data_IF_462590600376
#
_entry.id   IF_462590600376
#
_cell.length_a   1.000
_cell.length_b   1.000
_cell.length_c   1.000
_cell.angle_alpha   90.00
_cell.angle_beta   90.00
_cell.angle_gamma   90.00
#
_symmetry.space_group_name_H-M   'P 1'
#
loop_
_entity.id
_entity.type
_entity.pdbx_description
1 polymer ?
#
# COMPACT_ATOMS: atom_id res chain seq x y z
N UNK A 1 -1.92 -18.16 -0.70
CA UNK A 1 -3.49 -17.62 -1.33
C UNK A 1 -2.92 -16.39 -0.35
N UNK A 2 -2.40 -16.24 0.90
CA UNK A 2 -2.84 -14.71 1.66
C UNK A 2 -1.85 -13.04 0.86
N UNK A 3 -0.92 -14.11 0.30
CA UNK A 3 0.03 -12.80 -0.44
C UNK A 3 -0.60 -12.29 -1.97
N UNK A 4 -1.59 -13.57 -2.64
CA UNK A 4 -2.24 -12.89 -4.04
C UNK A 4 -3.62 -12.19 -3.55
N UNK A 5 -4.05 -12.02 -2.62
CA UNK A 5 -5.40 -11.52 -2.39
C UNK A 5 -5.14 -10.24 -1.69
N UNK A 6 -3.86 -10.04 -1.15
CA UNK A 6 -3.74 -8.43 -0.10
C UNK A 6 -3.34 -7.64 -1.64
N UNK A 7 -2.40 -7.94 -2.51
CA UNK A 7 -2.33 -6.85 -3.75
C UNK A 7 -3.43 -6.82 -4.38
N UNK A 8 -4.41 -7.55 -4.49
CA UNK A 8 -5.59 -7.57 -5.16
C UNK A 8 -7.02 -6.80 -4.25
N UNK A 9 -6.86 -6.76 -3.37
CA UNK A 9 -7.57 -6.11 -2.71
C UNK A 9 -7.25 -4.29 -2.52
N UNK A 10 -6.09 -4.48 -2.50
CA UNK A 10 -5.43 -3.01 -2.80
C UNK A 10 -5.53 -2.40 -3.59
N UNK A 11 -5.14 -2.93 -4.97
CA UNK A 11 -5.97 -2.30 -6.20
C UNK A 11 -7.43 -2.16 -6.39
N UNK A 12 -7.81 -2.71 -5.54
CA UNK A 12 -9.52 -2.05 -5.84
C UNK A 12 -9.99 -0.75 -5.63
N UNK A 13 -9.49 -1.07 -3.65
CA UNK A 13 -9.80 0.37 -3.28
C UNK A 13 -8.59 1.18 -3.96
N UNK A 14 -7.16 1.09 -4.23
CA UNK A 14 -5.73 2.31 -4.62
C UNK A 14 -7.22 2.62 -6.23
N UNK A 15 -7.90 2.05 -6.73
CA UNK A 15 -8.45 2.13 -8.22
C UNK A 15 -9.55 3.10 -7.69
N UNK A 16 -10.31 3.27 -6.56
CA UNK A 16 -11.53 3.93 -5.92
C UNK A 16 -10.62 5.35 -5.36
N UNK A 17 -9.74 5.07 -5.01
CA UNK A 17 -9.05 6.23 -4.47
C UNK A 17 -8.65 7.28 -5.43
N UNK A 18 -7.70 6.64 -6.49
CA UNK A 18 -7.09 7.35 -8.07
C UNK A 18 -8.41 8.02 -8.37
N UNK A 19 -9.52 6.97 -8.40
CA UNK A 19 -10.52 7.83 -9.43
C UNK A 19 -11.25 9.07 -8.87
N UNK A 20 -11.39 9.32 -7.17
CA UNK A 20 -11.84 10.22 -6.74
C UNK A 20 -11.23 11.18 -6.41
N UNK A 21 -9.70 11.29 -6.72
CA UNK A 21 -8.86 12.21 -7.00
C UNK A 21 -8.48 12.66 -8.44
N UNK A 22 -9.24 11.79 -9.18
CA UNK A 22 -9.57 13.08 -10.45
C UNK A 22 -8.21 12.82 -11.49
N UNK A 23 -7.07 12.97 -11.06
CA UNK A 23 -5.52 12.93 -11.86
C UNK A 23 -5.09 11.71 -11.87
N UNK A 24 -4.24 11.85 -13.19
CA UNK A 24 -3.66 10.70 -13.62
C UNK A 24 -2.46 9.56 -12.43
N UNK A 25 -2.88 8.45 -12.68
CA UNK A 25 -2.00 7.66 -12.07
C UNK A 25 -0.38 7.82 -12.05
N UNK A 26 0.05 8.64 -13.51
CA UNK A 26 1.24 9.07 -13.54
C UNK A 26 2.03 10.19 -12.62
N UNK A 27 1.24 10.33 -12.19
CA UNK A 27 1.41 11.96 -11.19
C UNK A 27 1.87 10.97 -9.91
N UNK A 28 1.33 10.08 -9.25
CA UNK A 28 1.85 9.40 -8.26
C UNK A 28 3.30 9.03 -8.17
N UNK A 29 4.07 9.69 -7.08
CA UNK A 29 5.57 9.37 -6.74
C UNK A 29 6.01 8.84 -6.04
N UNK A 30 5.35 8.30 -4.81
CA UNK A 30 5.67 7.56 -3.53
C UNK A 30 4.25 6.74 -2.99
N UNK A 31 4.81 5.56 -3.31
CA UNK A 31 4.08 4.36 -2.65
C UNK A 31 4.14 4.03 -1.57
N UNK A 32 3.10 4.04 0.23
CA UNK A 32 3.43 3.51 1.21
C UNK A 32 2.51 2.32 1.23
N UNK A 33 2.79 1.12 1.39
CA UNK A 33 2.29 -0.19 1.77
C UNK A 33 2.42 -0.25 3.00
N UNK A 34 1.10 -0.58 3.49
CA UNK A 34 1.50 -1.97 4.97
C UNK A 34 0.60 -2.75 5.36
N UNK A 35 0.95 -3.87 5.90
CA UNK A 35 -0.04 -4.89 5.80
C UNK A 35 0.64 -5.89 7.12
N UNK A 36 -0.38 -6.57 7.94
CA UNK A 36 0.24 -7.28 8.89
C UNK A 36 -0.09 -8.63 8.33
N UNK A 37 -1.02 -8.96 7.31
CA UNK A 37 -1.12 -10.17 6.55
C UNK A 37 -0.13 -10.70 5.85
N UNK A 38 0.84 -11.49 6.59
CA UNK A 38 1.83 -12.08 5.66
C UNK A 38 3.08 -10.85 5.34
N UNK A 39 4.37 -11.96 4.68
CA UNK A 39 5.03 -11.12 4.22
C UNK A 39 5.92 -12.12 2.73
N UNK A 40 6.23 -11.10 1.77
CA UNK A 40 6.71 -11.81 0.63
C UNK A 40 7.53 -11.02 0.27
N UNK A 41 8.62 -11.95 -0.69
CA UNK A 41 9.65 -11.19 -1.57
C UNK A 41 9.71 -11.57 -3.24
N UNK A 42 9.69 -11.01 -4.25
CA UNK A 42 9.02 -9.01 -3.74
C UNK A 42 7.61 -8.72 -3.19
N UNK A 43 7.84 -7.80 -2.86
CA UNK A 43 6.96 -7.52 -1.21
C UNK A 43 5.51 -7.27 -2.15
N UNK A 44 4.20 -6.60 -1.68
CA UNK A 44 3.52 -6.34 -1.77
C UNK A 44 2.97 -5.18 -2.79
N UNK A 45 4.09 -4.11 -2.04
CA UNK A 45 4.09 -2.68 -2.64
C UNK A 45 4.96 -3.17 -4.30
N UNK A 46 5.75 -3.86 -4.86
CA UNK A 46 6.35 -4.53 -5.64
C UNK A 46 4.81 -4.92 -6.48
N UNK A 47 4.30 -5.61 -6.10
CA UNK A 47 2.91 -6.13 -6.86
C UNK A 47 1.49 -5.49 -7.37
N UNK A 48 1.58 -4.18 -6.18
CA UNK A 48 0.64 -3.59 -6.39
C UNK A 48 0.79 -2.35 -8.07
N UNK A 49 2.20 -2.00 -7.32
CA UNK A 49 2.77 -1.04 -8.60
C UNK A 49 2.61 -1.66 -10.12
N UNK A 50 2.96 -3.65 -10.21
CA UNK A 50 2.86 -3.98 -11.49
C UNK A 50 1.17 -4.07 -12.27
N UNK A 51 0.44 -4.29 -11.14
CA UNK A 51 -1.02 -4.20 -10.98
C UNK A 51 -1.76 -2.96 -11.46
N UNK A 52 -1.63 -1.87 -10.89
CA UNK A 52 -2.04 -1.00 -11.35
C UNK A 52 -1.60 0.06 -12.24
N UNK A 53 -0.08 -0.42 -12.90
CA UNK A 53 0.58 0.17 -13.80
C UNK A 53 1.36 1.76 -13.68
N UNK A 54 1.40 1.38 -12.10
CA UNK A 54 2.27 2.90 -11.71
C UNK A 54 3.69 2.83 -12.37
N UNK A 55 4.44 4.36 -12.54
CA UNK A 55 5.36 4.62 -13.01
C UNK A 55 7.01 3.59 -12.01
N UNK A 56 7.92 3.02 -12.74
CA UNK A 56 9.31 1.88 -12.16
C UNK A 56 9.57 2.85 -11.20
N UNK A 57 10.00 4.18 -11.84
CA UNK A 57 10.50 5.44 -10.79
C UNK A 57 9.68 5.68 -9.57
N UNK A 58 8.56 4.82 -8.96
CA UNK A 58 7.96 5.02 -7.74
C UNK A 58 8.49 5.02 -6.90
N UNK A 59 8.57 5.98 -5.73
CA UNK A 59 9.64 5.77 -4.81
C UNK A 59 8.68 4.54 -3.65
N UNK A 60 9.24 3.28 -3.12
CA UNK A 60 8.11 2.69 -2.45
C UNK A 60 8.52 2.27 -1.28
N UNK A 61 7.89 2.52 -0.06
CA UNK A 61 8.15 2.22 1.31
C UNK A 61 7.01 0.81 1.85
N UNK A 62 7.40 -0.26 1.73
CA UNK A 62 6.94 -1.55 2.50
C UNK A 62 7.23 -1.63 4.01
N UNK A 63 5.87 -1.77 5.27
CA UNK A 63 5.78 -1.73 6.05
C UNK A 63 5.17 -3.31 6.27
N UNK A 64 5.86 -4.22 7.00
CA UNK A 64 5.20 -5.30 7.08
C UNK A 64 4.85 -5.44 8.43
N UNK A 65 4.03 -6.14 9.03
CA UNK A 65 3.53 -6.93 10.41
C UNK A 65 3.64 -5.57 11.37
N UNK A 66 3.22 -4.32 10.95
CA UNK A 66 2.80 -3.08 12.05
C UNK A 66 1.79 -3.21 13.09
N UNK A 67 0.71 -4.07 12.61
CA UNK A 67 -0.13 -3.80 13.56
C UNK A 67 -1.17 -2.90 13.24
N UNK A 68 -2.17 -2.82 14.18
CA UNK A 68 -3.10 -1.52 14.36
C UNK A 68 -3.09 -0.41 14.10
N UNK A 69 -1.64 0.04 14.75
CA UNK A 69 -1.48 1.51 14.93
C UNK A 69 -0.52 2.11 13.67
N UNK A 70 -0.62 1.23 12.81
CA UNK A 70 0.25 1.53 11.38
C UNK A 70 -0.15 2.28 10.34
N UNK A 71 -2.05 2.69 10.43
CA UNK A 71 -2.67 3.62 9.88
C UNK A 71 -1.71 5.11 10.03
N UNK A 72 -1.59 5.17 11.61
CA UNK A 72 -0.94 6.35 12.43
C UNK A 72 -0.02 6.98 11.32
N UNK A 73 1.00 5.42 11.39
CA UNK A 73 2.29 5.51 11.16
C UNK A 73 2.94 5.98 9.45
N UNK A 74 1.51 5.50 8.49
CA UNK A 74 1.70 5.23 7.60
C UNK A 74 1.25 6.84 7.03
N UNK A 75 0.57 7.82 7.51
CA UNK A 75 0.10 8.76 7.45
C UNK A 75 1.02 9.64 7.87
N UNK A 76 1.85 9.51 9.27
CA UNK A 76 2.78 10.19 9.48
C UNK A 76 4.15 10.40 8.55
N UNK A 77 4.57 9.46 8.07
CA UNK A 77 5.24 9.09 6.91
C UNK A 77 5.04 9.54 5.38
N UNK A 78 3.84 9.61 5.09
CA UNK A 78 3.31 10.15 4.04
C UNK A 78 3.12 12.02 4.46
N UNK A 79 3.19 12.65 5.71
CA UNK A 79 3.36 13.82 6.26
C UNK A 79 4.76 14.52 5.30
N UNK A 80 5.35 13.75 5.98
CA UNK A 80 7.16 14.49 5.62
C UNK A 80 7.48 14.02 4.53
N UNK A 81 6.70 13.02 3.51
CA UNK A 81 7.20 12.87 2.37
C UNK A 81 6.36 13.52 1.16
N UNK A 82 5.57 14.00 1.27
CA UNK A 82 4.37 15.00 0.67
C UNK A 82 5.37 16.51 1.34
N UNK A 83 5.55 16.76 2.37
CA UNK A 83 6.16 18.33 2.81
C UNK A 83 7.67 18.48 2.03
N UNK A 84 8.18 17.40 2.36
CA UNK A 84 9.59 17.32 1.66
C UNK A 84 10.25 17.23 -0.04
N UNK A 85 9.09 16.78 -0.23
CA UNK A 85 9.43 16.80 -1.98
C UNK A 85 8.09 17.54 -3.07
N UNK A 86 8.79 18.62 -3.06
CA UNK A 86 8.05 19.68 -3.87
C UNK A 86 6.61 18.95 -5.45
N UNK A 87 5.86 19.03 -5.30
CA UNK A 87 4.58 18.10 -6.35
C UNK A 87 4.65 16.41 -5.90
N UNK A 88 5.20 16.07 -4.95
CA UNK A 88 5.15 14.80 -4.59
C UNK A 88 3.56 14.28 -4.60
N UNK A 89 3.04 13.23 -4.68
CA UNK A 89 2.16 12.27 -4.75
C UNK A 89 2.26 11.26 -3.75
N UNK A 90 1.92 10.93 -2.61
CA UNK A 90 1.75 9.77 -2.02
C UNK A 90 0.65 8.86 -1.81
N UNK A 91 0.53 7.74 -2.46
CA UNK A 91 -0.54 6.64 -2.42
C UNK A 91 -0.06 5.99 -1.22
N UNK A 92 -0.67 6.22 -0.53
CA UNK A 92 -1.01 5.49 0.75
C UNK A 92 -1.86 4.18 1.18
N UNK A 93 -1.35 3.02 1.26
CA UNK A 93 -2.06 1.84 1.36
C UNK A 93 -2.06 1.19 2.62
N UNK A 94 -3.78 0.43 3.39
CA UNK A 94 -3.26 -0.32 4.88
C UNK A 94 -4.39 -1.45 4.00
N UNK A 95 -3.53 -2.93 4.28
CA UNK A 95 -4.77 -3.73 3.56
C UNK A 95 -4.31 -5.08 4.44
N UNK A 96 -5.48 -5.77 4.94
CA UNK A 96 -5.41 -6.55 6.22
C UNK A 96 -6.66 -7.21 5.04
N UNK A 97 -5.86 -8.60 5.74
CA UNK A 97 -7.14 -9.89 5.69
C UNK A 97 -6.90 -11.04 7.06
N UNK A 98 -7.82 -11.29 7.38
CA UNK A 98 -7.74 -12.32 9.01
C UNK A 98 -7.21 -13.42 8.87
N UNK A 99 -6.77 -14.24 7.50
CA UNK A 99 -6.49 -15.67 6.98
C UNK A 99 -5.60 -16.20 8.20
N UNK A 100 -4.55 -15.02 8.41
CA UNK A 100 -3.07 -15.24 9.06
C UNK A 100 -3.42 -15.70 10.69
N UNK A 101 -4.66 -14.79 10.61
CA UNK A 101 -4.32 -14.65 12.52
C UNK A 101 -5.70 -16.10 12.94
N UNK A 102 -6.39 -16.23 11.87
CA UNK A 102 -7.58 -17.18 11.95
C UNK A 102 -6.98 -18.63 12.47
N UNK A 103 -7.05 -18.92 13.61
CA UNK A 103 -7.05 -20.26 14.26
C UNK A 103 -8.31 -20.86 14.74
N UNK A 104 -8.61 -22.34 14.23
CA UNK A 104 -9.55 -22.91 15.04
C UNK A 104 -8.91 -23.96 16.43
N UNK A 105 -9.75 -23.07 17.56
CA UNK A 105 -9.46 -24.25 18.59
C UNK A 105 -10.77 -25.02 18.96
N UNK A 106 -10.87 -26.04 19.08
CA UNK A 106 -11.68 -27.10 19.23
C UNK A 106 -11.15 -27.14 21.05
#
# INVERSE_FOLDING_TARGET
MVVIEIPKLSKESAAKAIKEWGQPKSKITHLIFCTTSGVNMPGADYQLTKLLGLRPSVKRLMMYQQGCFAGGTVFRLAKDLAENNAGARVLVIYSENTVVTFSWTL
#
